data_IF_927782598497
#
_entry.id   IF_927782598497
#
_cell.length_a   1.000
_cell.length_b   1.000
_cell.length_c   1.000
_cell.angle_alpha   90.00
_cell.angle_beta   90.00
_cell.angle_gamma   90.00
#
_symmetry.space_group_name_H-M   'P 1'
#
loop_
_entity.id
_entity.type
_entity.pdbx_description
1 polymer ?
#
# COMPACT_ATOMS: atom_id res chain seq x y z
N UNK A 1 -34.95 10.59 -8.83
CA UNK A 1 -34.63 9.48 -7.82
C UNK A 1 -33.66 8.21 -7.86
N UNK A 2 -33.35 7.71 -8.57
CA UNK A 2 -33.05 6.10 -9.60
C UNK A 2 -31.66 6.61 -9.41
N UNK A 3 -30.86 7.61 -10.12
CA UNK A 3 -29.96 8.29 -10.68
C UNK A 3 -28.93 8.44 -8.84
N UNK A 4 -29.85 8.96 -7.77
CA UNK A 4 -29.36 10.09 -6.94
C UNK A 4 -29.48 8.37 -5.76
N UNK A 5 -30.53 7.16 -5.35
CA UNK A 5 -29.80 6.36 -4.89
C UNK A 5 -28.78 5.53 -5.20
N UNK A 6 -28.52 5.00 -7.04
CA UNK A 6 -27.28 4.33 -7.28
C UNK A 6 -26.15 5.13 -7.36
N UNK A 7 -25.88 6.37 -6.66
CA UNK A 7 -24.57 7.29 -6.42
C UNK A 7 -24.15 7.19 -4.76
N UNK A 8 -25.26 6.65 -4.23
CA UNK A 8 -25.79 6.52 -2.79
C UNK A 8 -24.65 4.78 -2.71
N UNK A 9 -25.01 3.92 -3.55
CA UNK A 9 -24.58 2.62 -3.34
C UNK A 9 -23.20 2.51 -3.87
N UNK A 10 -23.26 3.55 -4.71
CA UNK A 10 -21.48 3.41 -5.13
C UNK A 10 -20.94 4.09 -4.28
N UNK A 11 -21.45 5.16 -3.56
CA UNK A 11 -20.33 5.70 -2.70
C UNK A 11 -20.29 4.71 -1.26
N UNK A 12 -20.93 4.18 -1.15
CA UNK A 12 -21.03 2.60 -0.10
C UNK A 12 -20.17 1.89 -0.09
N UNK A 13 -20.25 1.75 -1.50
CA UNK A 13 -18.86 0.39 -2.73
C UNK A 13 -17.79 1.18 -2.35
N UNK A 14 -17.45 2.10 -2.53
CA UNK A 14 -16.08 2.73 -2.63
C UNK A 14 -15.80 2.94 -1.25
N UNK A 15 -16.26 3.35 -0.38
CA UNK A 15 -15.99 3.32 1.27
C UNK A 15 -15.70 2.14 1.81
N UNK A 16 -16.14 1.39 1.51
CA UNK A 16 -15.71 -0.29 1.80
C UNK A 16 -14.71 -0.51 1.41
N UNK A 17 -14.84 -0.74 0.01
CA UNK A 17 -13.16 -0.87 -0.59
C UNK A 17 -11.94 0.11 -0.46
N UNK A 18 -12.35 1.35 -0.23
CA UNK A 18 -11.33 2.15 0.56
C UNK A 18 -10.97 1.64 2.60
N UNK A 19 -11.63 1.02 2.95
CA UNK A 19 -11.06 0.56 4.57
C UNK A 19 -10.84 -0.88 3.91
N UNK A 20 -11.54 -1.25 3.13
CA UNK A 20 -10.24 -2.62 2.67
C UNK A 20 -8.83 -2.42 1.71
N UNK A 21 -8.80 -1.46 1.60
CA UNK A 21 -7.68 -1.37 1.08
C UNK A 21 -6.56 -0.24 2.52
N UNK A 22 -7.05 0.07 2.71
CA UNK A 22 -6.17 0.84 4.42
C UNK A 22 -5.84 -0.47 4.90
N UNK A 23 -6.37 -1.55 4.93
CA UNK A 23 -6.03 -2.85 5.81
C UNK A 23 -5.11 -3.69 4.59
N UNK A 24 -5.16 -3.42 3.67
CA UNK A 24 -4.92 -4.75 2.86
C UNK A 24 -3.07 -4.91 2.98
N UNK A 25 -2.35 -4.36 3.30
CA UNK A 25 -1.21 -4.67 3.83
C UNK A 25 -0.80 -5.82 4.85
N UNK A 26 -1.73 -5.53 5.80
CA UNK A 26 -1.86 -6.74 7.27
C UNK A 26 -2.26 -7.38 6.77
N UNK A 27 -3.63 -7.38 5.69
CA UNK A 27 -4.50 -8.53 5.61
C UNK A 27 -3.72 -9.80 4.66
N UNK A 28 -2.86 -9.57 4.11
CA UNK A 28 -1.80 -9.71 2.58
C UNK A 28 -0.83 -10.79 3.83
N UNK A 29 -0.08 -10.23 4.70
CA UNK A 29 0.73 -10.96 5.69
C UNK A 29 0.09 -11.69 6.53
N UNK A 30 -1.07 -11.31 7.04
CA UNK A 30 -2.25 -12.32 7.51
C UNK A 30 -2.88 -13.68 6.87
N UNK A 31 -3.14 -13.43 5.19
CA UNK A 31 -2.92 -14.86 4.82
C UNK A 31 -1.72 -15.44 4.21
N UNK A 32 -0.59 -15.14 4.22
CA UNK A 32 0.38 -15.46 4.11
C UNK A 32 1.20 -16.40 5.14
N UNK A 33 0.88 -15.94 6.03
CA UNK A 33 0.85 -16.75 7.55
C UNK A 33 -0.04 -18.17 8.12
N UNK A 34 -1.21 -17.42 7.25
CA UNK A 34 -2.42 -18.79 7.40
C UNK A 34 -2.20 -19.78 6.62
N UNK A 35 -1.58 -19.63 5.26
CA UNK A 35 -1.37 -20.74 4.56
C UNK A 35 -0.10 -21.45 4.60
N UNK A 36 0.75 -20.46 5.30
CA UNK A 36 1.92 -21.17 5.34
C UNK A 36 1.80 -22.01 6.34
N UNK A 37 1.49 -21.47 7.93
CA UNK A 37 0.94 -22.45 8.85
C UNK A 37 -0.07 -23.84 8.15
N UNK A 38 -1.14 -23.81 7.78
CA UNK A 38 -1.93 -24.54 6.88
C UNK A 38 -1.35 -25.56 6.49
N UNK A 39 -0.13 -25.35 5.63
CA UNK A 39 0.98 -26.32 4.89
C UNK A 39 1.62 -26.95 5.74
N UNK A 40 2.19 -26.33 7.05
CA UNK A 40 2.87 -27.05 7.98
C UNK A 40 2.40 -27.87 8.68
N UNK A 41 1.26 -27.80 8.82
CA UNK A 41 0.02 -29.24 9.36
C UNK A 41 -0.39 -30.14 8.76
N UNK A 42 0.12 -29.90 7.31
CA UNK A 42 -0.60 -31.10 6.46
C UNK A 42 0.44 -31.63 6.08
N UNK A 43 2.04 -31.22 6.02
CA UNK A 43 2.80 -31.89 5.41
C UNK A 43 4.23 -32.12 6.03
N UNK A 44 5.84 -32.37 5.51
CA UNK A 44 6.70 -33.05 6.24
C UNK A 44 7.26 -31.88 7.02
N UNK A 45 8.01 -32.26 8.34
CA UNK A 45 8.34 -31.21 9.17
C UNK A 45 9.25 -30.49 8.67
N UNK A 46 10.26 -30.64 7.48
CA UNK A 46 10.78 -29.82 6.63
C UNK A 46 10.42 -28.19 5.99
N UNK A 47 8.78 -28.83 5.70
CA UNK A 47 8.34 -27.15 5.53
C UNK A 47 8.49 -26.14 6.93
N UNK A 48 8.18 -26.93 7.78
CA UNK A 48 8.48 -25.79 9.32
C UNK A 48 9.57 -24.94 9.17
N UNK A 49 10.83 -25.21 9.07
CA UNK A 49 11.91 -24.55 8.56
C UNK A 49 11.90 -23.65 7.55
N UNK A 50 11.11 -24.01 6.16
CA UNK A 50 10.91 -23.08 4.97
C UNK A 50 10.08 -21.96 5.43
N UNK A 51 8.87 -22.73 5.74
CA UNK A 51 8.04 -21.21 5.85
C UNK A 51 8.74 -20.25 6.98
N UNK A 52 9.11 -20.76 8.05
CA UNK A 52 10.43 -19.74 9.15
C UNK A 52 10.88 -18.83 8.65
N UNK A 53 11.88 -19.09 7.46
CA UNK A 53 12.82 -18.61 6.55
C UNK A 53 12.01 -17.80 5.66
N UNK A 54 11.24 -18.36 4.89
CA UNK A 54 9.89 -17.68 3.55
C UNK A 54 9.48 -16.56 4.61
N UNK A 55 8.80 -16.36 6.21
CA UNK A 55 8.16 -15.50 6.74
C UNK A 55 9.35 -14.33 7.03
N UNK A 56 10.53 -15.16 7.94
CA UNK A 56 11.45 -13.65 8.04
C UNK A 56 11.80 -13.20 6.45
N UNK A 57 12.27 -13.30 5.23
CA UNK A 57 12.44 -13.18 3.83
C UNK A 57 11.23 -12.06 3.58
N UNK A 58 9.75 -12.38 3.97
CA UNK A 58 9.09 -11.42 3.65
C UNK A 58 9.10 -10.68 4.50
N UNK A 59 9.23 -10.52 5.68
CA UNK A 59 9.51 -9.03 6.75
C UNK A 59 10.51 -8.45 5.88
N UNK A 60 11.56 -9.34 5.83
CA UNK A 60 12.81 -8.35 5.57
C UNK A 60 12.70 -7.49 3.97
N UNK A 61 12.19 -8.17 3.06
CA UNK A 61 11.16 -7.67 1.65
C UNK A 61 10.54 -6.04 1.88
N UNK A 62 9.67 -6.40 3.24
CA UNK A 62 8.80 -5.44 3.14
C UNK A 62 9.58 -4.66 4.25
N UNK A 63 10.30 -4.64 5.01
CA UNK A 63 11.17 -3.22 5.32
C UNK A 63 12.03 -2.91 4.41
N UNK A 64 12.31 -3.78 3.61
CA UNK A 64 12.99 -3.02 2.43
C UNK A 64 12.24 -1.92 2.06
N UNK A 65 11.54 -2.33 1.88
CA UNK A 65 10.39 -1.36 0.90
C UNK A 65 10.10 -0.11 1.38
N UNK A 66 10.18 -0.13 2.80
CA UNK A 66 9.68 0.67 3.93
C UNK A 66 11.07 1.83 3.79
N UNK A 67 12.02 1.07 3.68
CA UNK A 67 13.93 1.83 3.64
C UNK A 67 13.31 2.67 2.25
N UNK A 68 13.70 1.90 1.32
CA UNK A 68 13.41 2.21 -0.27
C UNK A 68 12.56 3.52 -0.41
N UNK A 69 11.00 3.22 0.14
CA UNK A 69 9.88 4.57 -0.12
C UNK A 69 10.25 5.63 0.57
N UNK A 70 10.94 5.67 1.69
CA UNK A 70 11.45 6.44 2.61
C UNK A 70 12.56 7.66 1.90
N UNK A 71 13.65 7.12 1.45
CA UNK A 71 14.59 7.21 1.15
C UNK A 71 14.82 7.70 -0.39
N UNK A 72 14.61 7.20 -1.35
CA UNK A 72 14.48 7.06 -2.80
C UNK A 72 13.28 7.10 -3.59
N UNK A 73 13.66 7.80 -4.31
CA UNK A 73 12.96 8.06 -5.42
C UNK A 73 13.03 6.22 -6.18
N UNK A 74 11.94 5.92 -7.45
CA UNK A 74 11.60 5.05 -7.65
C UNK A 74 12.97 4.99 -8.74
N UNK A 75 13.07 6.06 -9.42
CA UNK A 75 13.91 6.51 -10.89
C UNK A 75 15.49 6.32 -10.23
N UNK A 76 15.89 6.91 -8.62
CA UNK A 76 16.67 6.31 -8.28
C UNK A 76 17.50 5.27 -7.90
N UNK A 77 16.40 3.97 -7.10
CA UNK A 77 16.59 2.91 -6.83
C UNK A 77 16.25 2.06 -7.62
N UNK A 78 16.12 1.97 -8.67
CA UNK A 78 15.54 0.82 -10.08
C UNK A 78 16.03 -0.37 -9.31
N UNK A 79 16.78 -0.77 -9.00
CA UNK A 79 17.66 -2.36 -8.35
C UNK A 79 16.60 -2.82 -7.34
N UNK A 80 16.50 -1.92 -6.34
CA UNK A 80 15.65 -2.09 -4.86
C UNK A 80 14.46 -2.70 -5.79
N UNK A 81 13.55 -1.77 -6.00
CA UNK A 81 12.31 -2.12 -6.98
C UNK A 81 11.88 -3.13 -7.51
N UNK A 82 13.30 -3.22 -8.38
CA UNK A 82 12.99 -4.44 -9.20
C UNK A 82 13.19 -5.92 -8.27
N UNK A 83 14.36 -5.89 -7.43
CA UNK A 83 14.36 -7.06 -6.37
C UNK A 83 12.81 -6.96 -5.53
N UNK A 84 12.44 -6.24 -4.71
CA UNK A 84 11.18 -5.75 -4.32
C UNK A 84 10.54 -6.80 -5.04
N UNK A 85 9.86 -6.02 -6.36
CA UNK A 85 8.96 -6.84 -7.39
C UNK A 85 9.19 -8.43 -7.69
N UNK A 86 10.34 -8.86 -7.32
CA UNK A 86 10.63 -9.92 -8.24
C UNK A 86 10.63 -10.92 -6.41
N UNK A 87 10.85 -10.73 -5.26
CA UNK A 87 10.47 -11.49 -4.61
C UNK A 87 9.55 -11.30 -3.84
N UNK A 88 8.32 -10.32 -4.17
CA UNK A 88 6.95 -10.38 -3.64
C UNK A 88 6.17 -11.29 -4.77
N UNK A 89 6.96 -11.79 -6.16
CA UNK A 89 6.71 -12.44 -7.12
C UNK A 89 6.86 -14.16 -6.63
N UNK A 90 8.26 -14.24 -6.16
CA UNK A 90 8.51 -15.72 -5.85
C UNK A 90 7.44 -15.88 -4.26
N UNK A 91 7.37 -15.32 -3.29
CA UNK A 91 6.29 -15.40 -2.51
C UNK A 91 4.88 -15.86 -2.55
N UNK A 92 4.31 -15.22 -3.74
CA UNK A 92 3.34 -15.54 -4.45
C UNK A 92 2.96 -16.59 -5.19
N UNK A 93 4.08 -17.11 -5.73
CA UNK A 93 3.86 -18.38 -6.50
C UNK A 93 3.30 -19.53 -5.07
N UNK A 94 4.35 -19.40 -4.23
CA UNK A 94 4.37 -20.44 -3.32
C UNK A 94 3.28 -20.02 -2.60
N UNK A 95 1.68 -19.03 -2.49
CA UNK A 95 1.14 -19.52 -1.52
C UNK A 95 -0.08 -19.56 -2.91
N UNK A 96 0.02 -19.44 -3.96
CA UNK A 96 -0.78 -19.72 -4.97
C UNK A 96 -0.80 -21.29 -4.85
N UNK A 97 0.56 -21.84 -4.87
CA UNK A 97 0.50 -23.07 -4.82
C UNK A 97 -0.05 -23.52 -3.36
N UNK A 98 0.53 -23.37 -2.43
CA UNK A 98 -0.36 -24.14 -0.90
C UNK A 98 -1.87 -23.75 -1.01
N UNK A 99 -2.51 -22.59 -1.83
CA UNK A 99 -4.03 -22.30 -1.92
C UNK A 99 -4.44 -23.89 -2.84
N UNK A 100 -3.96 -23.86 -4.16
CA UNK A 100 -4.37 -24.85 -4.91
C UNK A 100 -4.09 -26.35 -4.16
N UNK A 101 -2.99 -26.56 -3.52
CA UNK A 101 -2.70 -27.75 -2.62
C UNK A 101 -3.61 -27.76 -1.93
N UNK A 102 -4.07 -26.67 -0.67
CA UNK A 102 -5.28 -26.93 0.38
C UNK A 102 -7.01 -27.01 -0.51
N UNK A 103 -6.85 -26.60 -1.25
CA UNK A 103 -7.80 -26.85 -2.15
C UNK A 103 -8.26 -28.32 -2.84
N UNK A 104 -7.57 -28.59 -3.23
CA UNK A 104 -7.79 -30.08 -3.58
C UNK A 104 -7.66 -31.31 -2.62
N UNK A 105 -6.96 -31.17 -1.98
CA UNK A 105 -6.83 -31.97 -0.38
C UNK A 105 -8.30 -31.51 0.60
N UNK A 106 -8.28 -30.42 0.64
CA UNK A 106 -10.22 -30.30 1.31
C UNK A 106 -11.39 -30.70 0.41
N UNK A 107 -11.33 -30.88 -0.67
CA UNK A 107 -12.14 -31.70 -1.71
C UNK A 107 -12.13 -33.48 -1.35
N UNK A 108 -10.95 -33.57 -1.59
CA UNK A 108 -10.59 -34.89 -1.17
C UNK A 108 -10.84 -35.35 0.08
N UNK A 109 -10.79 -35.12 0.96
CA UNK A 109 -11.72 -35.38 2.33
C UNK A 109 -12.45 -35.24 2.45
N UNK A 110 -13.91 -34.01 1.91
CA UNK A 110 -15.06 -34.03 1.99
C UNK A 110 -15.51 -35.50 1.06
N UNK A 111 -14.38 -35.87 0.01
CA UNK A 111 -14.78 -36.92 -0.46
C UNK A 111 -15.28 -38.52 -0.34
N UNK A 112 -14.36 -38.62 0.91
CA UNK A 112 -14.27 -39.75 1.72
C UNK A 112 -15.64 -39.88 3.04
N UNK A 113 -16.34 -38.56 2.92
CA UNK A 113 -17.06 -38.92 3.69
C UNK A 113 -18.57 -39.54 2.96
N UNK A 114 -19.10 -40.43 4.13
CA UNK A 114 -20.13 -41.84 3.26
C UNK A 114 -21.17 -40.96 2.95
N UNK A 115 -21.65 -39.25 2.98
CA UNK A 115 -22.73 -38.72 2.27
C UNK A 115 -22.41 -37.55 1.66
N UNK A 116 -22.50 -37.24 0.46
CA UNK A 116 -21.81 -36.49 -0.22
C UNK A 116 -23.02 -35.78 -0.76
N UNK A 117 -23.79 -34.65 0.18
CA UNK A 117 -24.41 -33.86 -0.67
C UNK A 117 -23.99 -32.13 -0.68
N UNK A 118 -25.19 -31.61 -1.65
CA UNK A 118 -24.57 -30.66 -1.77
C UNK A 118 -24.49 -29.28 -1.18
N UNK A 119 -25.50 -29.83 0.06
CA UNK A 119 -25.22 -29.12 1.69
C UNK A 119 -24.11 -29.14 2.50
N UNK A 120 -23.59 -30.56 2.32
CA UNK A 120 -21.88 -31.39 3.00
C UNK A 120 -21.11 -30.23 2.59
N UNK A 121 -21.10 -29.58 1.20
CA UNK A 121 -19.48 -29.05 1.01
C UNK A 121 -19.46 -27.85 1.21
N UNK A 122 -20.82 -27.33 1.40
CA UNK A 122 -21.32 -25.72 1.88
C UNK A 122 -21.21 -25.93 3.52
N UNK A 123 -21.30 -26.67 4.17
CA UNK A 123 -21.21 -27.01 5.84
C UNK A 123 -19.25 -27.19 6.27
N UNK A 124 -18.85 -27.46 5.22
CA UNK A 124 -17.31 -27.78 5.67
C UNK A 124 -16.94 -26.35 5.48
N UNK A 125 -16.32 -25.51 6.90
CA UNK A 125 -15.93 -24.33 6.96
C UNK A 125 -14.73 -24.07 5.57
N UNK A 126 -13.57 -24.74 5.65
CA UNK A 126 -12.27 -24.81 5.04
C UNK A 126 -12.95 -24.94 3.57
N UNK A 127 -13.62 -25.62 3.45
CA UNK A 127 -13.96 -26.09 1.40
C UNK A 127 -14.89 -24.84 1.17
N UNK A 128 -15.44 -24.65 1.92
CA UNK A 128 -16.47 -23.20 1.69
C UNK A 128 -15.52 -21.81 1.55
N UNK A 129 -14.59 -21.53 2.52
CA UNK A 129 -13.80 -20.50 2.41
C UNK A 129 -12.88 -20.52 1.25
N UNK A 130 -11.92 -21.44 0.91
CA UNK A 130 -11.10 -21.83 0.05
C UNK A 130 -11.66 -21.67 -1.50
N UNK A 131 -12.47 -22.76 -1.40
CA UNK A 131 -13.25 -22.78 -2.93
C UNK A 131 -13.74 -21.57 -3.49
N UNK A 132 -15.07 -20.74 -2.26
CA UNK A 132 -15.50 -19.70 -2.89
C UNK A 132 -14.64 -18.88 -2.69
N UNK A 133 -13.63 -18.40 -2.19
CA UNK A 133 -12.57 -17.35 -2.66
C UNK A 133 -11.49 -17.61 -3.77
N UNK A 134 -11.36 -19.22 -4.45
CA UNK A 134 -11.14 -19.33 -5.99
C UNK A 134 -12.15 -18.84 -6.97
N UNK A 135 -12.94 -19.35 -6.58
CA UNK A 135 -14.13 -19.44 -7.31
C UNK A 135 -14.78 -17.86 -7.49
N UNK A 136 -14.43 -17.03 -6.80
CA UNK A 136 -14.73 -15.20 -6.62
C UNK A 136 -13.54 -14.63 -7.24
N UNK A 137 -12.08 -14.88 -7.11
CA UNK A 137 -11.14 -14.17 -7.58
C UNK A 137 -10.51 -14.60 -8.45
N UNK A 138 -10.43 -15.72 -9.22
CA UNK A 138 -10.65 -16.47 -10.56
C UNK A 138 -11.70 -16.56 -11.41
N UNK A 139 -12.53 -17.65 -11.02
CA UNK A 139 -13.94 -17.89 -11.78
C UNK A 139 -14.56 -16.45 -12.34
N UNK A 140 -14.69 -15.91 -11.12
CA UNK A 140 -15.66 -14.24 -12.11
C UNK A 140 -14.62 -13.34 -12.89
N UNK A 141 -13.52 -13.58 -13.06
CA UNK A 141 -12.80 -12.70 -13.94
C UNK A 141 -12.66 -14.11 -15.16
N UNK A 142 -12.82 -15.10 -15.77
CA UNK A 142 -12.62 -15.99 -17.12
C UNK A 142 -14.02 -16.08 -17.21
N UNK A 143 -15.34 -16.12 -16.28
CA UNK A 143 -16.90 -15.87 -16.14
C UNK A 143 -17.18 -14.13 -17.12
N UNK A 144 -16.29 -13.26 -16.70
CA UNK A 144 -16.27 -12.12 -17.21
C UNK A 144 -15.72 -12.01 -18.90
N UNK A 145 -14.13 -12.28 -18.67
CA UNK A 145 -13.79 -12.65 -20.03
C UNK A 145 -14.50 -13.28 -21.37
N UNK A 146 -15.04 -14.37 -20.95
CA UNK A 146 -16.08 -14.87 -21.82
C UNK A 146 -17.17 -14.33 -21.65
N UNK A 147 -17.95 -13.57 -21.48
CA UNK A 147 -19.05 -12.63 -21.21
C UNK A 147 -18.59 -11.57 -22.50
N UNK A 148 -17.38 -10.84 -22.16
CA UNK A 148 -16.96 -10.03 -22.93
C UNK A 148 -16.63 -10.36 -24.50
N UNK A 149 -16.31 -11.73 -24.26
CA UNK A 149 -16.10 -12.57 -25.98
C UNK A 149 -14.31 -12.30 -26.00
N UNK A 150 -13.52 -11.52 -25.07
CA UNK A 150 -12.28 -11.44 -25.38
C UNK A 150 -11.38 -12.32 -24.17
N UNK A 151 -11.48 -13.54 -24.42
CA UNK A 151 -10.66 -14.47 -23.25
C UNK A 151 -9.21 -14.46 -23.36
N UNK A 152 -9.43 -13.96 -24.46
CA UNK A 152 -7.54 -13.94 -24.71
C UNK A 152 -6.76 -13.49 -23.54
N UNK A 153 -6.85 -12.18 -23.12
CA UNK A 153 -6.54 -11.21 -22.11
C UNK A 153 -5.96 -12.12 -21.11
N UNK A 154 -6.50 -12.77 -20.45
CA UNK A 154 -6.88 -13.85 -19.22
C UNK A 154 -5.51 -14.78 -19.69
N UNK A 155 -5.40 -15.65 -21.05
CA UNK A 155 -4.55 -16.28 -21.48
C UNK A 155 -3.22 -16.13 -21.78
N UNK A 156 -2.76 -14.79 -21.90
CA UNK A 156 -1.68 -14.55 -22.15
C UNK A 156 -1.25 -13.44 -20.92
N UNK A 157 -2.09 -12.94 -20.20
CA UNK A 157 -1.21 -12.12 -19.37
C UNK A 157 -2.12 -11.92 -17.96
N UNK A 158 -2.89 -13.11 -17.70
CA UNK A 158 -3.38 -13.08 -15.98
C UNK A 158 -2.02 -14.02 -15.04
N UNK A 159 -0.90 -14.91 -15.54
CA UNK A 159 0.02 -15.12 -14.66
C UNK A 159 1.17 -14.28 -14.08
N UNK A 160 1.08 -13.33 -15.38
CA UNK A 160 1.96 -11.42 -14.88
C UNK A 160 1.04 -10.97 -13.97
N UNK A 161 -0.38 -10.64 -14.03
CA UNK A 161 -1.18 -9.79 -13.36
C UNK A 161 -1.05 -10.68 -11.86
N UNK A 162 -1.59 -12.09 -11.56
CA UNK A 162 -1.09 -12.72 -10.54
C UNK A 162 -0.09 -12.36 -9.96
N UNK A 163 1.20 -12.08 -10.26
CA UNK A 163 2.74 -11.97 -9.89
C UNK A 163 3.20 -10.68 -9.77
N UNK A 164 2.40 -9.98 -10.06
CA UNK A 164 2.28 -8.18 -9.82
C UNK A 164 1.85 -7.68 -8.70
N UNK A 165 0.32 -8.32 -8.66
CA UNK A 165 -0.65 -8.56 -7.78
C UNK A 165 0.59 -8.23 -6.31
N UNK A 166 0.87 -8.92 -5.60
CA UNK A 166 1.29 -8.74 -4.41
C UNK A 166 2.18 -7.33 -4.24
N UNK A 167 2.81 -6.76 -5.84
CA UNK A 167 3.87 -5.66 -5.57
C UNK A 167 3.19 -4.08 -5.36
N UNK A 168 1.82 -4.43 -5.83
CA UNK A 168 1.34 -3.83 -5.81
C UNK A 168 0.37 -3.42 -4.18
N UNK A 169 0.09 -4.22 -3.52
CA UNK A 169 -0.18 -4.25 -2.06
C UNK A 169 0.94 -3.75 -1.02
N UNK A 170 2.11 -4.61 -1.30
CA UNK A 170 3.42 -4.04 -0.69
C UNK A 170 4.14 -2.99 -0.70
N UNK A 171 4.96 -2.95 -2.17
CA UNK A 171 5.53 -1.99 -2.99
C UNK A 171 4.98 -0.82 -3.20
N UNK A 172 4.08 -0.62 -3.91
CA UNK A 172 3.40 0.61 -4.20
C UNK A 172 2.73 1.35 -3.13
N UNK A 173 1.72 0.27 -2.28
CA UNK A 173 0.51 0.78 -1.61
C UNK A 173 2.30 1.97 -0.46
N UNK A 174 3.04 0.83 0.29
CA UNK A 174 4.04 1.16 0.78
C UNK A 174 4.10 2.90 0.22
N UNK A 175 4.73 2.70 -0.73
CA UNK A 175 5.46 3.71 -1.71
C UNK A 175 4.45 5.04 -1.26
N UNK A 176 3.31 4.82 -2.10
CA UNK A 176 1.66 5.34 -1.74
C UNK A 176 1.98 6.23 -0.40
N UNK A 177 2.06 5.58 0.70
CA UNK A 177 0.97 6.22 2.04
C UNK A 177 2.75 6.50 2.45
N UNK A 178 4.54 6.55 2.62
CA UNK A 178 5.26 7.03 2.21
C UNK A 178 5.32 8.46 1.70
N UNK A 179 4.70 8.44 0.55
CA UNK A 179 4.68 9.93 -0.17
C UNK A 179 3.66 10.58 -0.32
N UNK A 180 2.61 10.38 0.68
CA UNK A 180 1.28 11.71 0.98
C UNK A 180 0.80 12.38 0.69
N UNK A 181 2.54 12.89 0.96
CA UNK A 181 2.71 14.77 1.07
C UNK A 181 2.63 15.25 -0.53
N UNK A 182 2.91 14.51 -1.39
CA UNK A 182 3.76 14.88 -2.92
C UNK A 182 2.54 14.42 -3.67
N UNK A 183 1.05 15.15 -2.87
CA UNK A 183 -0.22 15.63 -3.83
C UNK A 183 0.26 16.47 -4.95
N UNK A 184 0.99 16.21 -5.89
CA UNK A 184 0.98 17.35 -6.77
C UNK A 184 0.44 16.64 -8.16
N UNK A 185 -1.11 15.96 -7.87
CA UNK A 185 -1.33 15.47 -8.90
C UNK A 185 -1.75 16.70 -9.62
N UNK A 186 -1.41 16.18 -11.07
CA UNK A 186 -2.30 17.81 -12.30
C UNK A 186 -1.67 19.09 -11.78
N UNK A 187 -0.27 19.07 -11.70
CA UNK A 187 0.50 20.47 -11.74
C UNK A 187 1.69 20.68 -11.53
N UNK A 188 2.22 18.98 -11.87
CA UNK A 188 4.02 18.82 -11.39
C UNK A 188 4.61 19.43 -12.94
N UNK A 189 3.87 20.30 -13.55
CA UNK A 189 4.60 21.46 -14.79
C UNK A 189 5.47 22.63 -13.86
N UNK A 190 6.70 21.86 -13.84
CA UNK A 190 7.89 23.37 -14.35
C UNK A 190 8.33 24.34 -14.05
N UNK A 191 8.11 24.62 -12.60
CA UNK A 191 7.58 25.90 -11.84
C UNK A 191 9.02 26.07 -10.65
N UNK A 192 9.98 24.72 -10.15
CA UNK A 192 11.06 25.16 -9.21
C UNK A 192 12.31 24.73 -9.85
N UNK A 193 13.05 25.88 -10.43
CA UNK A 193 14.22 25.42 -10.72
C UNK A 193 14.89 26.13 -9.29
N UNK A 194 15.73 25.03 -8.23
CA UNK A 194 16.08 24.97 -6.94
C UNK A 194 17.16 26.19 -7.43
N UNK A 195 17.03 27.36 -7.00
CA UNK A 195 17.87 28.17 -7.24
C UNK A 195 18.43 28.75 -5.45
N UNK A 196 19.08 27.53 -5.50
CA UNK A 196 19.50 27.20 -3.26
C UNK A 196 21.21 27.17 -3.81
N UNK A 197 21.28 29.11 -4.80
CA UNK A 197 22.54 29.44 -4.42
C UNK A 197 22.06 31.29 -4.15
N UNK A 198 22.05 31.74 -3.12
CA UNK A 198 22.23 32.86 -2.93
C UNK A 198 22.48 34.20 -4.37
N UNK A 199 22.09 34.39 -4.51
CA UNK A 199 22.51 35.70 -5.58
C UNK A 199 23.31 37.04 -4.89
N UNK A 200 24.07 36.98 -4.93
CA UNK A 200 25.25 37.57 -5.02
C UNK A 200 24.84 38.72 -6.28
N UNK A 201 24.17 40.11 -5.51
CA UNK A 201 24.22 41.18 -6.64
C UNK A 201 25.75 41.75 -7.02
N UNK A 202 26.80 40.81 -7.83
CA UNK A 202 27.83 41.63 -8.17
C UNK A 202 27.33 42.76 -8.82
N UNK A 203 27.86 43.94 -8.55
CA UNK A 203 27.90 45.23 -9.87
C UNK A 203 28.72 45.30 -10.62
N UNK A 204 28.26 45.89 -11.52
CA UNK A 204 28.37 46.04 -13.09
C UNK A 204 29.81 45.83 -13.18
N UNK A 205 30.72 45.27 -12.64
CA UNK A 205 32.56 44.67 -12.83
C UNK A 205 32.58 43.28 -11.84
N UNK A 206 33.20 43.06 -12.75
CA UNK A 206 33.34 41.41 -11.85
C UNK A 206 34.91 41.37 -10.84
N UNK A 207 34.42 41.59 -9.19
CA UNK A 207 35.75 40.84 -8.54
C UNK A 207 35.88 42.33 -7.49
N UNK A 208 35.05 43.41 -7.65
CA UNK A 208 35.83 44.82 -6.75
C UNK A 208 34.16 44.97 -5.99
N UNK A 209 34.35 44.86 -4.64
CA UNK A 209 33.76 45.27 -3.51
C UNK A 209 34.03 47.23 -3.50
N UNK A 210 33.42 47.75 -3.78
CA UNK A 210 33.40 49.57 -3.34
C UNK A 210 33.13 49.97 -1.84
N UNK A 211 34.11 49.26 -0.90
CA UNK A 211 33.56 50.11 0.11
C UNK A 211 33.97 51.24 0.18
N UNK A 212 33.15 52.48 0.00
CA UNK A 212 33.83 53.63 0.41
C UNK A 212 34.29 53.71 1.99
N UNK A 213 35.35 53.74 1.72
CA UNK A 213 35.97 54.19 3.43
C UNK A 213 36.15 55.52 3.22
N UNK A 214 35.42 56.18 4.53
CA UNK A 214 35.49 58.14 4.46
C UNK A 214 37.40 57.99 5.11
N UNK A 215 37.67 58.69 3.84
CA UNK A 215 39.33 59.24 4.36
C UNK A 215 39.46 60.12 5.16
N UNK A 216 38.27 61.09 5.72
CA UNK A 216 38.09 62.39 6.81
C UNK A 216 38.05 62.03 8.29
N UNK A 217 38.94 62.55 9.25
CA UNK A 217 39.35 61.97 10.32
C UNK A 217 37.54 62.57 11.23
N UNK A 218 37.15 62.91 11.01
CA UNK A 218 35.85 63.12 11.29
C UNK A 218 34.71 62.18 10.97
N UNK A 219 34.76 61.72 9.92
CA UNK A 219 33.86 60.58 9.28
C UNK A 219 34.00 59.57 9.90
N UNK A 220 35.64 59.33 10.22
CA UNK A 220 36.09 57.74 10.84
C UNK A 220 35.60 58.02 12.51
N UNK A 221 35.21 58.99 13.12
CA UNK A 221 35.05 59.42 14.30
C UNK A 221 33.54 58.96 14.59
N UNK A 222 32.89 59.39 13.54
CA UNK A 222 31.36 59.41 13.23
C UNK A 222 31.18 58.04 12.59
N UNK A 223 31.49 57.69 12.45
CA UNK A 223 31.46 55.88 11.73
C UNK A 223 31.90 55.52 13.11
N UNK A 224 32.65 55.57 13.95
CA UNK A 224 32.89 54.59 15.18
C UNK A 224 31.85 54.98 16.24
N UNK A 225 31.14 56.02 16.43
CA UNK A 225 30.44 56.42 17.26
C UNK A 225 28.81 56.06 16.89
N UNK A 226 28.78 56.00 15.63
CA UNK A 226 27.79 55.17 15.38
C UNK A 226 27.71 53.63 15.35
N UNK A 227 28.80 53.18 14.95
CA UNK A 227 29.39 52.01 14.95
C UNK A 227 29.02 51.25 17.05
N UNK A 228 29.54 52.16 17.59
CA UNK A 228 29.18 51.69 19.45
C UNK A 228 27.79 52.03 19.69
N UNK A 229 27.10 53.17 18.62
CA UNK A 229 25.95 52.96 19.17
C UNK A 229 24.87 51.84 18.79
N UNK A 230 24.99 51.25 17.26
CA UNK A 230 24.47 49.59 16.81
C UNK A 230 24.87 48.79 18.17
N UNK A 231 26.42 48.85 18.20
CA UNK A 231 26.58 47.74 19.37
C UNK A 231 25.98 47.70 20.61
N UNK A 232 25.79 48.51 21.09
CA UNK A 232 24.86 49.13 22.39
C UNK A 232 23.91 48.55 22.21
N UNK A 233 22.96 48.98 21.27
CA UNK A 233 21.67 49.12 21.31
C UNK A 233 21.05 47.64 21.14
N UNK A 234 20.13 46.67 21.93
CA UNK A 234 19.99 45.39 22.25
C UNK A 234 19.28 45.11 20.45
N UNK A 235 19.84 43.98 19.52
CA UNK A 235 18.93 44.42 18.23
C UNK A 235 17.68 43.98 18.77
N UNK A 236 16.59 44.23 17.92
CA UNK A 236 15.57 44.12 17.76
C UNK A 236 15.32 42.80 18.03
N UNK A 237 14.67 42.17 18.94
CA UNK A 237 14.07 40.65 18.69
C UNK A 237 12.94 40.64 17.25
N UNK A 238 13.96 39.96 16.33
CA UNK A 238 13.29 40.06 15.01
C UNK A 238 12.57 38.72 15.40
N UNK A 239 11.41 38.77 15.73
CA UNK A 239 10.05 37.62 15.41
C UNK A 239 10.77 36.98 14.49
N UNK A 240 11.16 35.79 14.39
CA UNK A 240 10.96 35.15 13.15
C UNK A 240 9.98 34.55 13.01
N UNK A 241 8.77 35.01 12.17
CA UNK A 241 7.61 34.51 11.38
C UNK A 241 7.83 33.42 10.27
N UNK A 242 8.34 32.39 10.91
CA UNK A 242 8.78 31.38 9.34
C UNK A 242 7.63 32.13 8.35
N UNK A 243 8.36 32.08 7.43
CA UNK A 243 7.86 31.77 6.15
C UNK A 243 6.77 31.24 5.63
N UNK A 244 5.48 31.68 5.32
CA UNK A 244 4.14 30.49 5.10
C UNK A 244 4.78 29.61 4.41
N UNK A 245 5.22 29.51 2.92
CA UNK A 245 6.28 28.14 2.61
C UNK A 245 6.70 27.41 3.35
N UNK A 246 7.39 27.80 4.24
CA UNK A 246 8.17 26.48 5.37
C UNK A 246 7.03 26.34 5.96
N UNK A 247 6.36 26.90 6.58
CA UNK A 247 5.05 26.40 7.40
C UNK A 247 4.14 25.16 6.64
N UNK A 248 4.04 26.02 5.50
CA UNK A 248 2.78 24.90 4.72
C UNK A 248 4.36 23.43 4.52
N UNK A 249 4.93 23.60 3.98
CA UNK A 249 5.89 22.52 3.71
C UNK A 249 6.14 21.51 5.03
N UNK A 250 6.55 22.28 5.84
CA UNK A 250 6.44 21.27 7.47
C UNK A 250 5.19 20.82 7.92
N UNK A 251 4.11 21.35 7.22
CA UNK A 251 2.54 20.82 7.70
C UNK A 251 2.30 19.75 6.84
N UNK A 252 2.78 19.66 5.80
CA UNK A 252 2.44 18.51 4.83
C UNK A 252 3.62 17.25 4.71
N UNK A 253 4.82 17.56 5.92
CA UNK A 253 6.12 16.76 6.39
C UNK A 253 4.82 15.84 7.42
N UNK A 254 4.69 16.45 8.18
CA UNK A 254 3.97 16.16 8.94
C UNK A 254 2.97 15.43 9.01
N UNK A 255 1.97 15.98 8.55
CA UNK A 255 1.06 15.19 7.33
C UNK A 255 1.18 13.77 6.99
N UNK A 256 2.54 13.72 5.96
CA UNK A 256 2.39 12.36 6.17
C UNK A 256 3.00 11.48 6.69
N UNK A 257 4.29 11.51 7.75
CA UNK A 257 4.44 11.05 8.83
C UNK A 257 3.29 10.75 9.85
N UNK A 258 2.55 11.42 10.06
CA UNK A 258 1.11 10.83 10.98
C UNK A 258 0.38 9.98 10.65
N UNK A 259 0.18 10.02 8.74
CA UNK A 259 -0.82 9.23 8.31
C UNK A 259 0.29 7.99 7.85
N UNK A 260 1.24 7.75 7.51
CA UNK A 260 2.00 6.62 7.63
C UNK A 260 2.11 6.12 8.57
N UNK A 261 2.05 6.78 9.45
CA UNK A 261 2.76 5.76 11.20
C UNK A 261 1.14 5.14 11.81
N UNK A 262 0.28 5.92 11.51
CA UNK A 262 -1.17 5.67 12.04
C UNK A 262 -1.67 4.42 10.77
N UNK A 263 -0.90 4.65 9.43
CA UNK A 263 -1.79 3.13 8.67
C UNK A 263 -0.75 2.34 8.96
N UNK A 264 0.23 2.23 9.49
CA UNK A 264 1.70 1.53 9.26
C UNK A 264 1.22 0.27 11.22
N UNK A 265 0.96 1.27 12.04
CA UNK A 265 0.48 0.80 13.51
C UNK A 265 -0.99 0.10 13.37
N UNK A 266 -1.86 0.13 12.53
CA UNK A 266 -2.96 -0.10 12.15
C UNK A 266 -2.99 -1.19 11.46
N UNK A 267 -2.25 -1.63 10.65
CA UNK A 267 -1.71 -2.55 9.88
C UNK A 267 -0.65 -3.66 10.73
N UNK A 268 0.08 -2.98 11.11
CA UNK A 268 0.91 -3.68 12.12
C UNK A 268 0.34 -4.49 13.18
N UNK A 269 -0.49 -4.11 14.07
CA UNK A 269 -1.58 -3.97 15.49
C UNK A 269 -2.61 -5.33 15.06
N UNK A 270 -3.33 -5.12 13.74
CA UNK A 270 -4.04 -6.05 13.20
C UNK A 270 -3.72 -7.48 12.41
N UNK A 271 -2.42 -7.64 11.88
CA UNK A 271 -1.10 -8.35 11.92
C UNK A 271 -0.75 -9.34 13.32
N UNK A 272 -0.77 -8.75 14.25
CA UNK A 272 -0.33 -9.05 15.24
C UNK A 272 -1.29 -9.83 16.34
N UNK A 273 -2.39 -9.04 16.23
CA UNK A 273 -3.30 -9.98 16.68
C UNK A 273 -3.80 -10.60 16.55
N UNK A 274 -4.54 -10.83 14.81
CA UNK A 274 -4.70 -12.24 14.27
C UNK A 274 -3.38 -13.01 14.85
N UNK A 275 -2.51 -12.84 14.03
CA UNK A 275 -0.82 -14.27 13.91
C UNK A 275 -1.06 -14.26 15.33
N UNK A 276 -0.73 -13.81 16.69
CA UNK A 276 -0.79 -14.20 17.52
C UNK A 276 -1.89 -15.21 18.43
N UNK A 277 -2.93 -15.07 17.55
CA UNK A 277 -3.94 -16.04 17.78
C UNK A 277 -3.89 -17.47 16.71
N UNK A 278 -3.17 -17.82 16.21
CA UNK A 278 -2.82 -18.51 15.52
C UNK A 278 -1.65 -19.78 15.92
N UNK A 279 -0.95 -19.48 17.28
CA UNK A 279 0.27 -19.91 17.67
C UNK A 279 -0.23 -21.29 18.44
N UNK A 280 0.99 -22.39 18.74
CA UNK A 280 0.43 -23.52 19.91
C UNK A 280 -0.08 -23.39 20.39
N UNK A 281 -0.05 -22.45 21.75
CA UNK A 281 -0.49 -21.84 22.91
C UNK A 281 -2.16 -21.22 22.84
N UNK A 282 -2.59 -21.31 21.11
CA UNK A 282 -3.90 -20.55 21.12
C UNK A 282 -5.13 -21.27 21.80
N UNK A 283 -5.49 -20.95 22.34
CA UNK A 283 -7.02 -21.17 23.33
C UNK A 283 -7.91 -21.73 21.91
N UNK A 284 -8.46 -22.30 22.09
CA UNK A 284 -9.91 -22.97 21.35
C UNK A 284 -10.68 -21.83 20.76
N UNK A 285 -10.85 -20.61 21.58
CA UNK A 285 -12.14 -19.58 21.53
C UNK A 285 -10.89 -18.23 19.97
N UNK A 286 -9.91 -18.58 20.74
CA UNK A 286 -8.83 -17.64 19.90
C UNK A 286 -8.83 -18.36 17.99
N UNK A 287 -8.71 -19.61 18.10
CA UNK A 287 -8.67 -20.08 17.31
C UNK A 287 -10.27 -20.17 15.88
N UNK A 288 -11.10 -20.17 16.29
CA UNK A 288 -12.75 -19.69 16.24
C UNK A 288 -12.59 -18.48 15.67
N UNK A 289 -12.02 -17.57 16.68
CA UNK A 289 -12.25 -16.07 16.25
C UNK A 289 -10.99 -15.44 14.72
N UNK A 290 -10.15 -16.19 14.92
CA UNK A 290 -9.30 -16.46 13.24
C UNK A 290 -9.10 -16.92 12.30
N UNK A 291 -10.42 -18.18 12.74
CA UNK A 291 -11.27 -18.64 11.32
C UNK A 291 -12.54 -18.21 11.15
N UNK A 292 -12.95 -17.10 11.93
CA UNK A 292 -14.49 -16.02 11.71
C UNK A 292 -13.57 -14.77 10.98
N UNK A 293 -12.19 -14.15 11.37
CA UNK A 293 -12.02 -13.10 10.27
C UNK A 293 -11.15 -14.01 8.99
N UNK A 294 -10.95 -14.79 8.81
CA UNK A 294 -10.55 -15.10 7.47
C UNK A 294 -11.56 -15.65 6.94
N UNK A 295 -12.72 -16.11 7.12
CA UNK A 295 -14.12 -15.92 6.46
C UNK A 295 -14.75 -14.67 5.86
N UNK A 296 -14.32 -13.59 6.89
CA UNK A 296 -14.85 -12.25 6.73
C UNK A 296 -14.05 -11.64 5.82
N UNK A 297 -12.53 -12.13 5.91
CA UNK A 297 -12.00 -11.09 4.55
C UNK A 297 -12.40 -11.72 3.27
N UNK A 298 -12.24 -13.10 3.15
CA UNK A 298 -12.61 -13.82 1.94
C UNK A 298 -13.86 -13.58 1.20
N UNK A 299 -15.00 -13.73 2.30
CA UNK A 299 -16.14 -13.32 1.91
C UNK A 299 -16.20 -11.83 1.50
N UNK A 300 -15.55 -10.78 2.37
CA UNK A 300 -15.55 -8.97 1.80
C UNK A 300 -15.16 -9.39 0.52
N UNK A 301 -13.75 -9.94 -0.10
CA UNK A 301 -13.12 -10.30 -1.21
C UNK A 301 -14.04 -10.43 -1.88
N UNK A 302 -14.86 -11.65 -1.85
CA UNK A 302 -15.82 -12.27 -2.87
C UNK A 302 -17.28 -11.60 -3.39
N UNK A 303 -17.64 -10.21 -2.41
CA UNK A 303 -18.33 -9.44 -2.20
C UNK A 303 -17.77 -8.13 -3.44
N UNK A 304 -17.22 -7.49 -3.33
CA UNK A 304 -16.32 -6.79 -3.69
C UNK A 304 -16.43 -6.91 -5.07
N UNK A 305 -15.70 -8.18 -5.46
CA UNK A 305 -15.31 -8.50 -7.07
C UNK A 305 -16.80 -9.03 -7.67
N UNK A 306 -17.76 -9.85 -6.17
CA UNK A 306 -19.08 -9.82 -7.25
C UNK A 306 -20.20 -8.76 -7.85
N UNK A 307 -20.11 -7.46 -6.95
CA UNK A 307 -20.53 -6.12 -7.04
C UNK A 307 -19.62 -5.51 -8.35
N UNK A 308 -18.58 -5.74 -8.55
CA UNK A 308 -18.02 -5.32 -9.71
C UNK A 308 -18.15 -5.86 -10.87
N UNK A 309 -18.59 -7.46 -10.59
CA UNK A 309 -19.12 -8.41 -12.12
C UNK A 309 -20.22 -8.30 -12.44
N UNK A 310 -21.32 -7.73 -10.90
CA UNK A 310 -22.91 -7.40 -11.78
C UNK A 310 -22.77 -5.94 -12.60
N UNK A 311 -21.86 -5.46 -12.25
CA UNK A 311 -22.00 -3.74 -12.70
C UNK A 311 -21.77 -3.84 -14.07
N UNK A 312 -20.19 -4.93 -14.57
CA UNK A 312 -20.05 -4.53 -15.60
C UNK A 312 -20.90 -5.80 -16.51
N UNK A 313 -21.56 -6.78 -15.83
CA UNK A 313 -22.61 -7.88 -16.87
C UNK A 313 -23.79 -6.75 -16.94
N UNK A 314 -24.00 -5.92 -16.26
CA UNK A 314 -25.49 -5.22 -16.26
C UNK A 314 -24.71 -4.47 -17.21
N UNK A 315 -23.74 -3.89 -17.55
CA UNK A 315 -23.65 -2.42 -18.39
C UNK A 315 -23.61 -3.23 -19.64
N UNK A 316 -22.96 -4.52 -20.66
CA UNK A 316 -23.11 -5.14 -21.28
C UNK A 316 -24.53 -6.19 -21.70
N UNK A 317 -25.05 -5.94 -20.80
CA UNK A 317 -26.73 -6.56 -21.08
C UNK A 317 -27.31 -5.22 -21.80
N UNK A 318 -27.08 -3.73 -21.17
CA UNK A 318 -27.81 -2.69 -21.73
C UNK A 318 -27.44 -2.16 -22.71
N UNK A 319 -25.64 -2.53 -22.99
CA UNK A 319 -24.81 -2.16 -24.30
C UNK A 319 -25.74 -3.20 -25.31
N UNK A 320 -26.27 -4.63 -25.20
CA UNK A 320 -26.42 -5.33 -26.26
C UNK A 320 -27.91 -5.01 -26.21
N UNK A 321 -28.51 -4.46 -25.52
CA UNK A 321 -29.87 -4.00 -26.00
C UNK A 321 -30.42 -2.73 -26.45
N UNK A 322 -28.93 -1.96 -26.09
CA UNK A 322 -29.08 -0.56 -26.64
C UNK A 322 -28.34 -0.28 -27.75
N UNK A 323 -27.89 -1.38 -28.26
CA UNK A 323 -27.77 -1.63 -30.10
C UNK A 323 -26.28 -1.26 -30.44
N UNK A 324 -25.52 -1.06 -29.40
CA UNK A 324 -23.96 -0.26 -29.21
C UNK A 324 -22.95 -1.32 -29.15
#
# INVERSE_FOLDING_TARGET
MLCKFWIHVELFYQTFNLIFSWFALGNYYIAFVILTQSMEQLGPKAIHYFNIVLNYFYLGMLTMCFLLSLGNRPQGSKLGYTMSFIGFAVITIYMTFAAFFLAIRSVNQISQETNVNFGTFFSNAIFRNVVVSIAATLGLYIVASLLFLEPWHMITSFIQYLLMAPSYINVLNVYAFANVHDVSWGTKGDNKVSTDLGVVSTGKDKGTVEASVPTDQRDINAAYEDAMAVLNSKPPVVEQKRDAATKQEDYYRSFRTNVLLSWTLSNGLLAAVVTSAIGPNATSSANKAVGGYMAFILFSVAALAGFRFIGSTAYMVIRLFAGE
#
